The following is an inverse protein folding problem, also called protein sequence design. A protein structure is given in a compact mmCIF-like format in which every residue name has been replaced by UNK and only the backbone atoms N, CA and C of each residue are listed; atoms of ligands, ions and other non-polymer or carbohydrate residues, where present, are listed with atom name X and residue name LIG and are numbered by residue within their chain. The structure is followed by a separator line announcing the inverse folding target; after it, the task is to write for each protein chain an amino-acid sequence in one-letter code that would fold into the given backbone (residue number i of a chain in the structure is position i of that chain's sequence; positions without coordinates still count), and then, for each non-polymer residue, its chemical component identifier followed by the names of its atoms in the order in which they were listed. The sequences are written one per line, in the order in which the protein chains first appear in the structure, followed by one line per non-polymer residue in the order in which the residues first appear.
data_IF_839994373340
#
_entry.id   IF_839994373340
#
_cell.length_a   1.000
_cell.length_b   1.000
_cell.length_c   1.000
_cell.angle_alpha   90.00
_cell.angle_beta   90.00
_cell.angle_gamma   90.00
#
_symmetry.space_group_name_H-M   'P 1'
#
loop_
_entity.id
_entity.type
_entity.pdbx_description
1 polymer ?
#
# COMPACT_ATOMS: atom_id res chain seq x y z
N UNK A 1 2.99 -29.78 -29.65
CA UNK A 1 1.70 -30.22 -28.70
C UNK A 1 2.34 -29.93 -27.26
N UNK A 2 2.42 -29.00 -26.31
CA UNK A 2 2.79 -29.23 -25.22
C UNK A 2 2.30 -27.54 -24.37
N UNK A 3 0.99 -26.83 -24.67
CA UNK A 3 0.51 -26.15 -23.85
C UNK A 3 -0.34 -26.49 -23.19
N UNK A 4 -1.04 -27.33 -22.88
CA UNK A 4 -2.20 -28.12 -22.25
C UNK A 4 -1.37 -28.75 -20.65
N UNK A 5 0.00 -29.13 -20.58
CA UNK A 5 0.40 -29.41 -19.17
C UNK A 5 0.46 -28.29 -18.15
N UNK A 6 1.01 -27.53 -18.92
CA UNK A 6 1.13 -26.18 -17.61
C UNK A 6 0.16 -25.28 -16.71
N UNK A 7 -0.83 -25.01 -17.86
CA UNK A 7 -2.52 -24.38 -18.16
C UNK A 7 -2.81 -25.40 -16.30
N UNK A 8 -3.13 -26.39 -16.29
CA UNK A 8 -3.63 -27.34 -15.63
C UNK A 8 -3.11 -27.45 -14.43
N UNK A 9 -1.79 -27.59 -14.10
CA UNK A 9 -0.78 -27.33 -12.98
C UNK A 9 -1.03 -26.23 -11.94
N UNK A 10 -0.79 -25.31 -13.00
CA UNK A 10 -1.16 -23.71 -12.28
C UNK A 10 -2.62 -23.28 -11.53
N UNK A 11 -3.89 -24.07 -12.38
CA UNK A 11 -5.06 -23.76 -12.03
C UNK A 11 -5.31 -24.72 -10.48
N UNK A 12 -4.36 -25.73 -10.41
CA UNK A 12 -4.54 -26.98 -9.53
C UNK A 12 -4.04 -26.45 -7.92
N UNK A 13 -2.62 -25.60 -8.45
CA UNK A 13 -2.32 -24.99 -7.76
C UNK A 13 -3.31 -23.40 -6.48
N UNK A 14 -3.22 -22.64 -7.81
CA UNK A 14 -4.10 -21.33 -7.12
C UNK A 14 -5.47 -22.00 -6.67
N UNK A 15 -6.12 -23.54 -7.08
CA UNK A 15 -7.10 -23.89 -5.82
C UNK A 15 -7.21 -24.40 -4.49
N UNK A 16 -5.62 -24.90 -4.68
CA UNK A 16 -5.18 -25.31 -3.18
C UNK A 16 -4.62 -24.18 -1.96
N UNK A 17 -4.31 -22.79 -2.80
CA UNK A 17 -3.97 -21.38 -2.09
C UNK A 17 -5.89 -20.50 -1.60
N UNK A 18 -6.69 -20.83 -2.80
CA UNK A 18 -7.88 -20.42 -2.46
C UNK A 18 -8.58 -21.44 -1.30
N UNK A 19 -8.89 -22.61 -1.60
CA UNK A 19 -8.75 -23.39 -0.07
C UNK A 19 -8.20 -22.85 1.23
N UNK A 20 -7.16 -23.19 1.24
CA UNK A 20 -6.39 -22.59 2.41
C UNK A 20 -6.35 -21.13 2.92
N UNK A 21 -6.80 -19.96 1.99
CA UNK A 21 -7.23 -19.03 2.39
C UNK A 21 -8.95 -19.17 3.19
N UNK A 22 -9.65 -19.86 2.56
CA UNK A 22 -10.47 -20.31 3.16
C UNK A 22 -10.81 -20.91 3.97
N UNK A 23 -9.87 -21.87 4.60
CA UNK A 23 -9.80 -22.57 5.88
C UNK A 23 -9.68 -21.32 6.67
N UNK A 24 -8.26 -20.35 6.76
CA UNK A 24 -7.71 -19.65 7.84
C UNK A 24 -9.36 -18.48 7.86
N UNK A 25 -9.76 -17.80 6.85
CA UNK A 25 -11.27 -17.23 7.11
C UNK A 25 -12.00 -17.87 7.79
N UNK A 26 -12.30 -19.14 7.82
CA UNK A 26 -13.20 -20.04 8.62
C UNK A 26 -12.88 -19.90 10.10
N UNK A 27 -11.47 -20.53 10.33
CA UNK A 27 -10.79 -20.43 11.36
C UNK A 27 -10.99 -19.18 12.20
N UNK A 28 -10.76 -18.19 11.70
CA UNK A 28 -10.52 -16.82 12.07
C UNK A 28 -11.88 -15.88 12.80
N UNK A 29 -13.00 -16.33 12.02
CA UNK A 29 -14.64 -16.27 12.26
C UNK A 29 -15.22 -17.32 12.78
N UNK A 30 -14.51 -18.28 12.99
CA UNK A 30 -15.40 -19.35 14.24
C UNK A 30 -16.34 -19.70 14.01
N UNK A 31 -16.47 -19.78 12.02
CA UNK A 31 -17.96 -20.53 11.68
C UNK A 31 -18.08 -21.94 11.42
N UNK A 32 -18.24 -22.43 12.18
CA UNK A 32 -18.99 -24.20 11.94
C UNK A 32 -19.91 -23.84 10.80
N UNK A 33 -19.96 -24.68 10.16
CA UNK A 33 -20.76 -25.37 8.96
C UNK A 33 -22.26 -25.67 9.35
N UNK A 34 -23.15 -24.85 8.47
CA UNK A 34 -24.92 -25.25 8.86
C UNK A 34 -24.55 -26.93 9.06
N UNK A 35 -23.84 -27.69 8.45
CA UNK A 35 -24.28 -29.28 8.38
C UNK A 35 -23.52 -29.87 9.90
N UNK A 36 -22.35 -28.63 10.29
CA UNK A 36 -21.62 -29.24 11.42
C UNK A 36 -22.41 -28.88 12.71
N UNK A 37 -23.51 -27.94 12.58
CA UNK A 37 -24.24 -27.13 13.64
C UNK A 37 -25.87 -28.15 13.52
N UNK A 38 -26.00 -28.95 12.35
CA UNK A 38 -27.34 -29.28 12.39
C UNK A 38 -28.73 -28.08 12.49
N UNK A 39 -28.43 -26.90 12.10
CA UNK A 39 -28.91 -26.01 11.74
C UNK A 39 -29.52 -25.56 10.46
N UNK A 40 -30.27 -24.95 10.45
CA UNK A 40 -31.22 -24.12 9.09
C UNK A 40 -30.76 -22.80 9.08
N UNK A 41 -30.14 -22.57 9.57
CA UNK A 41 -29.59 -20.52 9.71
C UNK A 41 -28.36 -20.29 9.89
N UNK A 42 -27.73 -19.76 9.71
CA UNK A 42 -26.61 -19.21 10.38
C UNK A 42 -26.79 -17.82 11.19
N UNK A 43 -25.90 -18.52 12.27
CA UNK A 43 -26.11 -17.34 13.22
C UNK A 43 -24.72 -15.94 13.31
N UNK A 44 -25.34 -14.92 13.33
CA UNK A 44 -23.86 -13.89 13.09
C UNK A 44 -23.87 -13.04 14.43
N UNK A 45 -24.66 -12.97 15.52
CA UNK A 45 -24.90 -12.32 16.47
C UNK A 45 -23.65 -12.39 17.33
N UNK A 46 -22.84 -12.78 17.24
CA UNK A 46 -22.09 -13.68 18.34
C UNK A 46 -20.26 -12.82 17.07
N UNK A 47 -20.54 -12.75 15.70
CA UNK A 47 -19.46 -12.74 15.18
C UNK A 47 -18.69 -10.89 15.33
N UNK A 48 -17.43 -10.81 16.05
CA UNK A 48 -16.82 -9.76 16.35
C UNK A 48 -16.83 -9.21 15.13
N UNK A 49 -16.92 -7.56 14.93
CA UNK A 49 -16.54 -6.74 13.74
C UNK A 49 -14.90 -7.00 13.35
N UNK A 50 -14.00 -7.28 14.66
CA UNK A 50 -12.76 -7.34 14.53
C UNK A 50 -12.19 -8.68 13.63
N UNK A 51 -13.47 -9.71 13.84
CA UNK A 51 -13.35 -10.99 13.23
C UNK A 51 -13.65 -10.85 11.66
N UNK A 52 -14.30 -9.94 11.12
CA UNK A 52 -14.91 -9.81 10.19
C UNK A 52 -14.05 -9.19 9.52
N UNK A 53 -13.26 -7.81 10.33
CA UNK A 53 -12.43 -7.30 9.13
C UNK A 53 -11.18 -8.25 9.22
N UNK A 54 -10.72 -9.05 10.06
CA UNK A 54 -9.04 -9.81 10.02
C UNK A 54 -9.77 -11.11 8.84
N UNK A 55 -10.83 -11.34 8.28
CA UNK A 55 -10.99 -12.32 7.56
C UNK A 55 -11.24 -11.49 6.37
N UNK A 56 -11.79 -10.64 6.14
CA UNK A 56 -12.12 -9.76 4.94
C UNK A 56 -10.16 -9.22 4.37
N UNK A 57 -9.63 -8.89 5.32
CA UNK A 57 -8.11 -8.78 4.90
C UNK A 57 -7.34 -9.98 4.42
N UNK A 58 -7.53 -11.34 5.13
CA UNK A 58 -7.23 -12.00 4.51
C UNK A 58 -7.52 -12.98 3.64
N UNK A 59 -8.96 -12.73 2.87
CA UNK A 59 -9.26 -13.50 1.42
C UNK A 59 -8.67 -11.86 0.73
N UNK A 60 -8.61 -10.41 1.14
CA UNK A 60 -8.01 -9.23 -0.07
C UNK A 60 -6.79 -9.58 -0.44
N UNK A 61 -5.97 -10.28 0.58
CA UNK A 61 -4.03 -10.81 0.77
C UNK A 61 -4.21 -11.96 -0.33
N UNK A 62 -4.93 -12.93 -0.07
CA UNK A 62 -5.24 -14.22 -0.62
C UNK A 62 -5.05 -14.45 -2.11
N UNK A 63 -6.07 -13.04 -2.18
CA UNK A 63 -6.67 -12.95 -3.96
C UNK A 63 -5.71 -12.08 -4.54
N UNK A 64 -5.16 -11.03 -3.89
CA UNK A 64 -3.96 -9.95 -4.78
C UNK A 64 -2.81 -10.62 -5.06
N UNK A 65 -2.53 -11.50 -4.00
CA UNK A 65 -1.24 -12.40 -4.18
C UNK A 65 -1.24 -13.16 -5.33
N UNK A 66 -2.64 -13.91 -5.44
CA UNK A 66 -2.70 -14.81 -6.90
C UNK A 66 -2.83 -14.09 -7.85
N UNK A 67 -3.01 -12.93 -7.75
CA UNK A 67 -3.35 -11.62 -8.88
C UNK A 67 -2.15 -11.43 -9.30
N UNK A 68 -1.68 -10.61 -8.66
CA UNK A 68 -0.54 -9.98 -8.60
C UNK A 68 0.95 -10.69 -8.38
N UNK A 69 0.89 -12.20 -8.25
CA UNK A 69 2.31 -12.82 -7.80
C UNK A 69 3.07 -11.90 -6.91
N UNK A 70 3.01 -10.90 -6.28
CA UNK A 70 2.87 -9.65 -4.93
C UNK A 70 2.47 -9.87 -4.12
N UNK A 71 3.05 -9.35 -3.28
CA UNK A 71 2.45 -9.19 -1.66
C UNK A 71 1.22 -8.26 -1.87
N UNK A 72 0.24 -8.38 -1.08
CA UNK A 72 -0.53 -7.42 -0.75
C UNK A 72 -0.14 -6.14 -0.25
N UNK A 73 0.18 -5.11 -1.42
CA UNK A 73 0.58 -3.99 -0.88
C UNK A 73 0.45 -3.33 0.41
N UNK A 74 -0.85 -3.20 1.04
CA UNK A 74 -1.74 -2.55 1.99
C UNK A 74 -1.70 -3.18 3.44
N UNK A 75 -0.04 -3.86 3.85
CA UNK A 75 0.67 -4.42 5.08
C UNK A 75 1.47 -3.42 5.31
N UNK A 76 1.35 -2.26 6.16
CA UNK A 76 2.55 -1.90 6.74
C UNK A 76 2.62 -1.64 8.37
N UNK A 77 3.08 -2.20 8.90
CA UNK A 77 4.10 -2.14 9.95
C UNK A 77 4.63 -0.36 9.90
N UNK A 78 4.12 0.54 10.31
CA UNK A 78 4.44 2.01 10.64
C UNK A 78 5.37 2.16 11.84
N UNK A 79 5.67 0.84 12.28
CA UNK A 79 7.04 0.87 13.10
C UNK A 79 8.70 0.32 12.37
N UNK A 80 7.77 -0.51 11.31
CA UNK A 80 9.09 -0.65 10.21
C UNK A 80 8.95 0.47 9.31
N UNK A 81 9.81 1.23 9.11
CA UNK A 81 9.96 2.50 8.16
C UNK A 81 10.64 2.07 7.18
N UNK A 82 11.72 0.88 7.06
CA UNK A 82 12.26 0.15 6.39
C UNK A 82 12.00 -1.04 4.94
N UNK A 83 11.02 -2.19 5.57
CA UNK A 83 10.14 -2.45 4.92
C UNK A 83 9.18 -1.47 4.17
N UNK A 84 8.51 -0.46 4.79
CA UNK A 84 8.06 0.33 3.60
C UNK A 84 8.84 1.30 2.75
N UNK A 85 9.70 1.85 2.92
CA UNK A 85 10.90 1.94 1.95
C UNK A 85 11.35 1.40 0.60
N UNK A 86 11.62 -0.37 1.30
CA UNK A 86 11.98 -1.60 0.58
C UNK A 86 10.54 -1.62 -0.88
N UNK A 87 9.45 -0.72 -0.33
CA UNK A 87 8.49 -1.08 -1.43
C UNK A 87 8.72 0.10 -2.65
N UNK A 88 9.41 1.01 -2.69
CA UNK A 88 9.13 2.48 -3.21
C UNK A 88 9.96 2.62 -4.91
N UNK A 89 8.71 2.65 -5.52
CA UNK A 89 8.84 2.55 -6.76
C UNK A 89 8.94 3.48 -7.82
N UNK A 90 10.22 3.94 -8.61
CA UNK A 90 9.73 5.58 -9.14
C UNK A 90 9.04 5.12 -10.60
N UNK A 91 8.05 5.90 -10.74
CA UNK A 91 7.57 5.32 -12.17
C UNK A 91 7.35 5.96 -13.10
N UNK A 92 7.81 7.79 -12.82
CA UNK A 92 7.92 8.49 -13.86
C UNK A 92 9.30 9.56 -13.42
N UNK A 93 9.67 9.98 -13.66
CA UNK A 93 10.31 11.52 -14.16
C UNK A 93 10.42 12.38 -14.61
N UNK A 94 10.20 13.47 -14.53
CA UNK A 94 10.08 14.47 -15.32
C UNK A 94 10.79 15.81 -15.17
N UNK A 95 11.87 16.28 -16.08
CA UNK A 95 12.17 17.52 -15.66
C UNK A 95 11.19 18.58 -15.92
N UNK A 96 11.93 20.10 -15.22
CA UNK A 96 10.84 20.99 -15.86
C UNK A 96 12.20 21.98 -16.60
N UNK A 97 11.59 22.88 -17.26
CA UNK A 97 12.44 24.25 -17.98
C UNK A 97 12.72 25.15 -16.85
N UNK A 98 12.00 25.25 -15.50
CA UNK A 98 12.36 26.41 -14.69
C UNK A 98 12.75 25.63 -12.94
N UNK A 99 13.74 24.53 -13.53
CA UNK A 99 14.14 23.43 -13.10
C UNK A 99 13.12 22.51 -11.38
N UNK A 100 14.01 21.84 -10.89
CA UNK A 100 13.46 20.56 -10.50
C UNK A 100 13.01 19.33 -11.32
N UNK A 101 12.78 18.61 -10.33
CA UNK A 101 12.34 17.16 -11.13
C UNK A 101 10.34 16.57 -10.87
N UNK A 102 9.53 16.73 -11.54
CA UNK A 102 8.46 15.90 -11.18
C UNK A 102 8.86 14.44 -11.16
N UNK A 103 8.20 13.55 -9.80
CA UNK A 103 8.81 12.11 -9.61
C UNK A 103 7.46 12.04 -8.86
N UNK A 104 6.75 10.75 -9.76
CA UNK A 104 6.24 9.59 -9.86
C UNK A 104 5.99 8.71 -9.28
N UNK A 105 5.11 8.03 -8.31
CA UNK A 105 5.96 6.63 -7.85
C UNK A 105 4.70 6.19 -6.86
N UNK A 106 5.33 4.98 -6.52
CA UNK A 106 4.60 4.36 -5.06
C UNK A 106 5.73 3.83 -4.56
N UNK A 107 5.25 4.05 -2.81
CA UNK A 107 5.69 4.01 -1.97
C UNK A 107 4.76 3.15 -0.57
N UNK A 108 4.55 1.92 0.02
CA UNK A 108 3.83 1.74 0.89
C UNK A 108 2.45 1.62 0.39
N UNK A 109 2.21 1.25 -0.90
CA UNK A 109 0.95 0.87 -1.38
C UNK A 109 0.13 2.45 -1.27
N UNK A 110 0.71 3.27 -1.58
CA UNK A 110 0.24 4.99 -1.92
C UNK A 110 0.48 5.33 -2.91
N UNK A 111 0.25 6.13 -3.94
CA UNK A 111 0.67 6.62 -4.83
C UNK A 111 1.41 7.87 -4.36
N UNK A 112 2.25 8.47 -5.04
CA UNK A 112 2.71 9.76 -4.83
C UNK A 112 3.19 10.27 -5.98
N UNK A 113 2.79 11.57 -5.92
CA UNK A 113 3.76 12.61 -6.75
C UNK A 113 4.60 13.58 -5.91
N UNK A 114 5.67 14.38 -6.37
CA UNK A 114 6.12 15.18 -5.86
C UNK A 114 7.07 16.34 -6.92
N UNK A 115 7.20 16.99 -6.23
CA UNK A 115 8.20 18.08 -6.82
C UNK A 115 9.43 18.41 -6.55
N UNK A 116 10.72 18.26 -6.89
CA UNK A 116 11.73 17.64 -6.27
C UNK A 116 13.07 18.68 -6.86
N UNK A 117 13.61 19.27 -5.84
CA UNK A 117 14.55 20.24 -6.10
C UNK A 117 16.35 20.02 -5.99
N UNK A 118 17.26 19.73 -6.56
CA UNK A 118 18.95 19.31 -6.85
C UNK A 118 19.49 20.43 -5.23
N UNK A 119 18.79 21.31 -4.79
CA UNK A 119 19.43 22.40 -3.58
C UNK A 119 17.87 22.52 -3.41
N UNK A 120 18.41 23.28 -2.04
CA UNK A 120 17.24 24.17 -1.07
C UNK A 120 16.58 25.19 -1.71
N UNK A 121 15.55 24.98 -1.37
CA UNK A 121 14.87 26.77 -1.92
C UNK A 121 15.45 27.76 -1.15
N UNK A 122 15.41 28.96 -1.69
CA UNK A 122 15.99 30.35 -0.52
C UNK A 122 14.98 30.59 0.71
N UNK A 123 13.70 30.43 0.63
CA UNK A 123 12.26 30.12 1.43
C UNK A 123 11.61 28.63 1.84
N UNK A 124 12.65 28.66 3.33
CA UNK A 124 12.39 27.03 3.90
C UNK A 124 10.63 27.34 3.10
N UNK A 125 10.01 28.23 4.31
CA UNK A 125 8.67 27.67 4.00
C UNK A 125 7.85 27.07 2.76
N UNK A 126 8.84 27.06 1.66
CA UNK A 126 8.52 26.81 0.35
C UNK A 126 8.94 25.21 0.25
N UNK A 127 9.49 24.41 1.94
CA UNK A 127 10.24 23.02 1.54
C UNK A 127 9.50 22.59 2.55
N UNK A 128 9.40 21.31 2.25
CA UNK A 128 8.82 20.49 3.28
C UNK A 128 10.41 19.96 4.15
N UNK A 129 10.21 19.95 5.37
CA UNK A 129 10.90 19.56 6.55
C UNK A 129 12.76 19.37 6.07
N UNK A 130 12.84 20.35 5.27
CA UNK A 130 14.42 20.43 4.56
C UNK A 130 14.91 19.28 3.63
N UNK A 131 13.49 18.82 2.75
CA UNK A 131 13.61 17.55 1.72
C UNK A 131 14.28 18.22 0.44
N UNK A 132 14.23 19.12 0.54
CA UNK A 132 14.34 20.04 -1.33
C UNK A 132 12.81 19.72 -1.63
N UNK A 133 12.18 19.05 -1.28
CA UNK A 133 10.74 19.00 -1.96
C UNK A 133 9.60 19.93 -1.80
N UNK A 134 8.77 21.06 -2.76
CA UNK A 134 8.34 22.18 -2.54
C UNK A 134 6.86 21.67 -2.77
N UNK A 135 6.67 20.14 -3.50
CA UNK A 135 4.99 19.72 -3.73
C UNK A 135 5.51 18.17 -3.04
N UNK A 136 4.59 17.99 -2.71
CA UNK A 136 4.32 16.83 -2.16
C UNK A 136 2.59 15.74 -2.16
N UNK A 137 2.35 14.95 -2.72
CA UNK A 137 0.92 14.55 -2.74
C UNK A 137 0.71 13.30 -2.79
N UNK A 138 0.22 12.99 -1.84
CA UNK A 138 0.14 11.27 -1.47
C UNK A 138 -1.50 10.28 -1.18
N UNK A 139 -1.45 9.64 -1.77
CA UNK A 139 -3.24 9.04 -1.86
C UNK A 139 -3.01 7.76 -1.48
N UNK A 140 -3.58 7.03 -0.51
CA UNK A 140 -3.67 6.11 -0.21
C UNK A 140 -4.68 4.78 -1.45
N UNK A 141 -4.31 3.85 -1.80
CA UNK A 141 -4.38 3.08 -2.89
C UNK A 141 -5.65 2.57 -2.76
N UNK A 142 -6.27 2.05 -1.66
CA UNK A 142 -7.60 1.45 -1.78
C UNK A 142 -9.01 2.01 -1.77
N UNK A 143 -8.92 3.09 -0.60
CA UNK A 143 -10.05 4.23 -0.41
C UNK A 143 -9.36 5.43 -1.47
N UNK A 144 -8.75 5.51 -2.43
CA UNK A 144 -8.41 6.79 -2.72
C UNK A 144 -8.63 8.30 -2.27
N UNK A 145 -7.99 7.94 -0.60
CA UNK A 145 -8.18 8.99 0.04
C UNK A 145 -6.81 9.51 -0.09
N UNK A 146 -7.08 10.99 -0.24
CA UNK A 146 -5.94 11.72 -0.07
C UNK A 146 -5.30 11.89 1.42
N UNK A 147 -4.06 11.51 1.55
CA UNK A 147 -3.59 11.43 3.25
C UNK A 147 -2.80 12.61 3.42
N UNK A 148 -1.67 13.11 2.23
CA UNK A 148 -1.05 13.97 2.53
C UNK A 148 -1.10 15.30 1.42
N UNK A 149 -1.04 16.73 1.41
CA UNK A 149 -0.86 17.42 0.19
C UNK A 149 -0.02 18.46 0.58
N UNK A 150 0.95 18.75 0.10
CA UNK A 150 2.03 19.50 0.75
C UNK A 150 2.30 20.96 -0.68
N UNK A 151 1.60 22.00 -0.64
CA UNK A 151 1.99 22.82 -1.67
C UNK A 151 2.38 24.05 -1.48
N UNK A 152 4.16 24.52 -1.37
CA UNK A 152 4.56 25.38 -0.79
C UNK A 152 4.03 25.55 1.01
N UNK A 153 3.41 24.56 1.57
CA UNK A 153 2.26 25.09 3.01
C UNK A 153 1.45 23.56 3.00
N UNK A 154 0.75 22.98 4.24
CA UNK A 154 -0.11 22.17 3.97
C UNK A 154 -1.31 22.32 3.69
N UNK A 155 -2.23 21.74 2.55
CA UNK A 155 -3.03 21.76 2.26
C UNK A 155 -3.89 20.59 3.16
N UNK A 156 -3.54 19.69 3.41
CA UNK A 156 -3.63 18.33 4.42
C UNK A 156 -2.46 17.99 4.74
N UNK A 157 -2.20 18.04 6.06
CA UNK A 157 -1.47 17.46 7.36
C UNK A 157 -1.67 15.40 7.34
N UNK A 158 -0.92 14.82 7.34
CA UNK A 158 -1.05 13.27 7.36
C UNK A 158 -1.43 13.44 8.91
N UNK A 159 -2.87 12.81 9.19
CA UNK A 159 -2.92 12.32 10.39
C UNK A 159 -3.08 10.77 10.93
N UNK A 160 -2.34 9.95 10.12
CA UNK A 160 -2.44 8.37 10.27
C UNK A 160 -0.91 8.54 10.46
N UNK A 161 -0.71 7.28 11.36
CA UNK A 161 1.65 6.99 11.65
C UNK A 161 1.52 6.55 10.71
N UNK A 162 0.79 5.38 9.57
CA UNK A 162 1.38 5.01 8.19
C UNK A 162 1.76 6.56 7.72
N UNK A 163 1.01 7.19 7.19
CA UNK A 163 0.79 8.51 6.64
C UNK A 163 2.22 9.45 6.76
N UNK A 164 2.24 9.57 8.32
CA UNK A 164 3.21 10.52 8.37
C UNK A 164 4.38 9.80 8.34
N UNK A 165 4.49 8.18 8.56
CA UNK A 165 6.07 7.71 8.20
C UNK A 165 6.69 7.64 6.56
N UNK A 166 5.34 7.68 5.87
CA UNK A 166 5.43 7.77 4.86
C UNK A 166 5.97 9.62 3.96
N UNK A 167 5.35 10.24 4.79
CA UNK A 167 5.96 12.11 4.22
C UNK A 167 7.42 12.21 5.10
N UNK A 168 7.68 11.29 6.29
CA UNK A 168 9.06 11.15 6.71
C UNK A 168 10.00 10.66 5.61
N UNK A 169 10.03 9.60 5.37
CA UNK A 169 10.83 8.49 4.46
C UNK A 169 10.87 9.41 3.32
N UNK A 170 9.80 10.07 2.72
CA UNK A 170 9.77 10.94 1.17
C UNK A 170 10.77 11.95 1.52
N UNK A 171 11.10 12.80 2.41
CA UNK A 171 11.42 14.12 2.88
C UNK A 171 12.90 13.73 3.11
N UNK A 172 12.98 12.54 4.02
CA UNK A 172 14.52 12.00 4.62
C UNK A 172 15.43 11.64 3.01
N UNK A 173 14.95 11.45 1.93
CA UNK A 173 16.17 10.68 1.00
C UNK A 173 15.10 10.85 -0.48
N UNK A 174 14.12 11.35 -0.69
CA UNK A 174 13.70 11.47 -1.92
C UNK A 174 14.83 12.16 -3.02
N UNK A 175 15.14 13.30 -2.33
CA UNK A 175 15.92 13.90 -3.26
C UNK A 175 17.82 13.71 -3.64
N UNK A 176 17.84 12.90 -2.63
CA UNK A 176 18.98 12.42 -2.67
C UNK A 176 19.16 11.06 -3.35
N UNK A 177 18.01 10.31 -3.75
CA UNK A 177 17.43 9.27 -4.30
C UNK A 177 17.10 9.54 -5.83
N UNK A 178 17.19 10.86 -6.40
CA UNK A 178 16.75 11.14 -7.40
C UNK A 178 17.75 11.62 -8.33
N UNK A 179 18.34 12.80 -7.23
CA UNK A 179 19.98 13.72 -7.97
C UNK A 179 21.50 13.23 -7.34
N UNK A 180 21.29 12.34 -6.47
CA UNK A 180 22.71 11.45 -6.86
C UNK A 180 24.08 12.18 -6.05
N UNK A 181 23.76 12.84 -4.94
CA UNK A 181 24.80 13.27 -4.59
C UNK A 181 25.59 12.28 -3.55
#
# INVERSE_FOLDING_TARGET
MNAKKNTTTTNKTKARHMAAAAEAVRNRLGLETLEDRKRDALNFHDISVASIRDAIALAFEAGFAAGSSAPAPFKYDPADPGAMLDTLEITKKTGRPTGGTWVKGNIAGHAFEALVFPEHATDAAYELDDSRISKLWLQEHFTHTEVACFDRGWDRKPTTDAAKALVGLLAAGLAEHIFGK
#
